data_IF_910581533045
#
_entry.id   IF_910581533045
#
_cell.length_a   1.000
_cell.length_b   1.000
_cell.length_c   1.000
_cell.angle_alpha   90.00
_cell.angle_beta   90.00
_cell.angle_gamma   90.00
#
_symmetry.space_group_name_H-M   'P 1'
#
loop_
_entity.id
_entity.type
_entity.pdbx_description
1 polymer ?
#
# COMPACT_ATOMS: atom_id res chain seq x y z
N UNK A 1 1.58 -14.69 -22.00
CA UNK A 1 1.61 -13.55 -21.33
C UNK A 1 2.79 -13.60 -20.24
N UNK A 2 3.94 -12.55 -20.76
CA UNK A 2 5.38 -12.49 -19.77
C UNK A 2 4.36 -11.71 -18.67
N UNK A 3 4.56 -12.56 -17.32
CA UNK A 3 4.25 -12.22 -16.09
C UNK A 3 5.13 -11.01 -15.71
N UNK A 4 4.27 -9.79 -14.97
CA UNK A 4 4.99 -8.69 -14.72
C UNK A 4 5.84 -9.07 -13.75
N UNK A 5 7.31 -8.78 -13.93
CA UNK A 5 8.80 -9.19 -12.64
C UNK A 5 8.27 -7.68 -12.49
N UNK A 6 8.29 -7.46 -10.69
CA UNK A 6 9.22 -6.29 -9.91
C UNK A 6 10.88 -6.54 -10.41
N UNK A 7 11.04 -4.95 -10.33
CA UNK A 7 12.58 -4.60 -10.25
C UNK A 7 13.04 -4.69 -9.22
N UNK A 8 14.16 -4.74 -9.17
CA UNK A 8 15.04 -4.63 -7.70
C UNK A 8 14.26 -3.81 -6.79
N UNK A 9 14.31 -2.69 -6.96
CA UNK A 9 14.09 -1.57 -6.20
C UNK A 9 12.86 -1.91 -5.59
N UNK A 10 11.49 -2.20 -6.43
CA UNK A 10 10.30 -2.20 -6.14
C UNK A 10 10.06 -3.72 -5.16
N UNK A 11 10.88 -4.93 -5.35
CA UNK A 11 11.04 -5.56 -4.49
C UNK A 11 11.16 -5.05 -2.86
N UNK A 12 12.12 -4.27 -2.63
CA UNK A 12 13.17 -3.71 -1.74
C UNK A 12 12.04 -2.85 -0.94
N UNK A 13 11.00 -1.92 -1.81
CA UNK A 13 10.26 -0.84 -1.55
C UNK A 13 8.90 -1.87 -0.72
N UNK A 14 8.72 -2.96 -1.05
CA UNK A 14 7.55 -4.05 -0.60
C UNK A 14 8.38 -5.00 0.85
N UNK A 15 9.24 -5.31 0.94
CA UNK A 15 10.07 -5.77 1.71
C UNK A 15 10.11 -5.23 2.86
N UNK A 16 10.47 -3.30 2.50
CA UNK A 16 10.69 -2.63 3.70
C UNK A 16 9.24 -2.21 4.28
N UNK A 17 8.03 -2.29 3.31
CA UNK A 17 6.77 -2.11 3.90
C UNK A 17 5.89 -3.32 4.70
N UNK A 18 6.30 -4.16 4.27
CA UNK A 18 6.08 -5.76 4.98
C UNK A 18 7.02 -5.86 6.10
N UNK A 19 7.83 -5.50 6.11
CA UNK A 19 8.67 -5.01 7.81
C UNK A 19 8.35 -3.99 8.47
N UNK A 20 8.07 -3.27 7.89
CA UNK A 20 6.68 -1.93 9.01
C UNK A 20 5.86 -2.66 9.39
N UNK A 21 4.98 -3.46 8.84
CA UNK A 21 3.76 -3.56 8.43
C UNK A 21 3.89 -4.90 10.12
N UNK A 22 4.50 -5.72 10.21
CA UNK A 22 5.51 -6.95 11.00
C UNK A 22 5.77 -5.91 12.54
N UNK A 23 6.51 -5.02 12.24
CA UNK A 23 6.63 -4.51 12.94
C UNK A 23 6.06 -3.55 14.26
N UNK A 24 5.12 -2.90 13.23
CA UNK A 24 3.14 -2.09 13.78
C UNK A 24 2.80 -3.17 14.59
N UNK A 25 2.83 -4.57 14.34
CA UNK A 25 1.85 -5.78 15.02
C UNK A 25 3.15 -6.28 16.52
N UNK A 26 4.21 -5.96 16.34
CA UNK A 26 5.04 -6.77 17.82
C UNK A 26 5.35 -5.89 18.48
N UNK A 27 5.54 -4.21 18.23
CA UNK A 27 5.92 -2.90 18.95
C UNK A 27 5.07 -2.17 19.59
N UNK A 28 4.98 -1.81 20.60
CA UNK A 28 3.78 -0.70 20.71
C UNK A 28 3.26 0.37 20.50
N UNK A 29 4.17 0.70 19.36
CA UNK A 29 3.38 1.86 18.59
C UNK A 29 4.15 2.18 17.24
N UNK A 30 3.14 2.77 16.24
CA UNK A 30 3.35 2.79 14.69
C UNK A 30 5.33 3.14 14.94
N UNK A 31 4.93 4.20 16.04
CA UNK A 31 6.48 5.58 15.65
C UNK A 31 7.49 4.43 15.93
N UNK A 32 7.50 3.62 17.24
CA UNK A 32 8.61 2.87 17.68
C UNK A 32 8.79 1.78 16.46
N UNK A 33 7.96 0.97 15.94
CA UNK A 33 7.69 0.12 14.83
C UNK A 33 8.99 0.87 13.49
N UNK A 34 8.28 1.58 13.44
CA UNK A 34 8.90 3.05 11.99
C UNK A 34 10.49 3.15 12.40
N UNK A 35 10.82 3.60 13.65
CA UNK A 35 12.49 3.88 13.82
C UNK A 35 13.01 2.60 13.95
N UNK A 36 12.36 1.61 14.92
CA UNK A 36 13.12 0.38 14.50
C UNK A 36 13.29 -0.03 13.15
N UNK A 37 12.24 0.00 12.30
CA UNK A 37 12.22 -0.84 10.91
C UNK A 37 13.39 -0.22 10.20
N UNK A 38 13.30 1.50 10.35
CA UNK A 38 14.20 2.14 9.38
C UNK A 38 16.14 1.67 9.69
N UNK A 39 16.42 1.68 11.26
CA UNK A 39 17.57 1.06 12.15
C UNK A 39 17.43 -0.03 10.98
N UNK A 40 16.82 -1.26 11.15
CA UNK A 40 17.13 -2.67 10.75
C UNK A 40 17.45 -2.48 9.19
N UNK A 41 16.95 -1.53 8.16
CA UNK A 41 17.13 -1.17 7.35
C UNK A 41 18.15 -0.87 6.37
N UNK A 42 18.12 0.16 7.15
CA UNK A 42 19.30 1.46 6.16
C UNK A 42 20.35 1.80 7.18
N UNK A 43 20.39 1.19 8.83
CA UNK A 43 21.75 1.90 9.54
C UNK A 43 21.03 2.93 10.47
N UNK A 44 19.76 3.44 10.09
CA UNK A 44 20.04 4.44 10.98
C UNK A 44 18.25 4.77 11.00
N UNK A 45 17.57 4.90 12.27
CA UNK A 45 16.20 4.83 12.68
C UNK A 45 15.71 6.74 12.41
N UNK A 46 14.42 6.62 11.65
CA UNK A 46 14.07 7.84 11.21
C UNK A 46 13.46 8.10 12.37
N UNK A 47 12.82 9.57 12.20
CA UNK A 47 11.93 9.82 13.16
C UNK A 47 10.58 9.50 12.22
N UNK A 48 9.68 9.33 13.13
CA UNK A 48 8.04 9.19 12.60
C UNK A 48 7.57 10.22 12.84
N UNK A 49 6.45 10.99 11.90
CA UNK A 49 5.11 12.19 11.98
C UNK A 49 4.26 11.47 11.54
N UNK A 50 3.27 11.64 12.45
CA UNK A 50 2.20 11.02 12.61
C UNK A 50 1.50 11.96 12.12
N UNK A 51 0.51 11.35 11.50
CA UNK A 51 -0.54 12.28 10.89
C UNK A 51 -1.63 13.16 11.56
N UNK A 52 -1.47 14.49 11.56
CA UNK A 52 -1.90 15.25 12.58
C UNK A 52 -3.90 15.28 12.60
N UNK A 53 -4.38 14.88 13.29
CA UNK A 53 -5.86 14.99 12.64
C UNK A 53 -6.12 13.29 13.32
N UNK A 54 -5.17 12.32 13.28
CA UNK A 54 -5.79 10.72 13.27
C UNK A 54 -5.36 10.44 14.27
N UNK A 55 -5.69 8.97 14.86
CA UNK A 55 -5.41 8.47 15.86
C UNK A 55 -3.80 7.94 15.85
N UNK A 56 -2.76 8.21 16.93
CA UNK A 56 -1.48 7.82 17.17
C UNK A 56 -1.34 6.19 16.62
N UNK A 57 -2.09 5.53 17.30
CA UNK A 57 -1.76 4.19 16.64
C UNK A 57 -2.09 3.55 15.32
N UNK A 58 -2.69 4.59 14.16
CA UNK A 58 -2.62 4.65 13.15
C UNK A 58 -1.20 4.78 12.60
N UNK A 59 -0.82 3.94 11.36
CA UNK A 59 0.29 3.67 10.85
C UNK A 59 0.17 4.35 9.89
N UNK A 60 1.35 5.76 9.37
CA UNK A 60 1.40 6.32 8.38
C UNK A 60 2.93 6.84 8.01
N UNK A 61 2.97 6.40 6.68
CA UNK A 61 4.14 6.68 6.31
C UNK A 61 4.39 6.92 4.57
N UNK A 62 5.41 7.23 4.28
CA UNK A 62 5.36 8.00 2.71
C UNK A 62 6.41 7.03 1.71
N UNK A 63 6.37 5.90 0.60
CA UNK A 63 7.01 5.85 -0.08
C UNK A 63 7.66 7.32 -1.39
N UNK A 64 8.68 7.76 -1.00
CA UNK A 64 8.86 8.03 -2.30
C UNK A 64 9.88 7.36 -3.42
N UNK A 65 9.21 7.60 -4.66
CA UNK A 65 9.64 6.58 -5.77
C UNK A 65 9.13 7.53 -6.89
N UNK A 66 10.49 7.71 -7.83
CA UNK A 66 10.53 8.40 -8.97
C UNK A 66 9.10 8.01 -10.26
N UNK A 67 9.26 8.52 -10.53
CA UNK A 67 8.35 9.40 -11.64
C UNK A 67 8.40 7.82 -12.88
N UNK A 68 7.06 7.02 -12.51
CA UNK A 68 7.60 5.94 -14.25
C UNK A 68 7.61 4.70 -13.35
N UNK A 69 8.11 5.08 -11.91
CA UNK A 69 8.81 4.08 -10.84
C UNK A 69 7.15 2.99 -10.38
N UNK A 70 6.20 2.88 -10.81
CA UNK A 70 5.51 2.13 -10.66
C UNK A 70 4.64 2.05 -9.52
N UNK A 71 4.32 3.65 -8.57
CA UNK A 71 3.69 3.88 -7.47
C UNK A 71 1.97 2.87 -7.29
N UNK A 72 1.66 3.25 -8.40
CA UNK A 72 0.41 2.44 -8.52
C UNK A 72 0.62 1.01 -8.23
N UNK A 73 1.40 0.42 -9.10
CA UNK A 73 1.27 -1.28 -8.80
C UNK A 73 2.02 -1.12 -7.20
N UNK A 74 3.28 -0.21 -7.04
CA UNK A 74 3.57 -0.77 -5.27
C UNK A 74 1.94 -0.41 -4.39
N UNK A 75 1.57 0.59 -4.20
CA UNK A 75 0.09 0.44 -3.82
C UNK A 75 -0.75 -0.50 -3.40
N UNK A 76 -0.77 -0.94 -5.10
CA UNK A 76 -1.83 -1.78 -5.13
C UNK A 76 -0.85 -3.60 -4.99
N UNK A 77 -0.17 -3.93 -4.70
CA UNK A 77 0.69 -5.05 -3.81
C UNK A 77 0.63 -4.79 -2.51
N UNK A 78 0.58 -3.07 -1.96
CA UNK A 78 0.55 -3.23 -0.36
C UNK A 78 -0.37 -3.64 -0.12
N UNK A 79 -1.59 -3.75 -0.47
CA UNK A 79 -3.20 -4.26 0.17
C UNK A 79 -2.94 -5.70 0.54
N UNK A 80 -2.42 -6.32 -0.37
CA UNK A 80 -2.08 -7.79 0.35
C UNK A 80 -1.13 -7.98 2.20
N UNK A 81 -0.43 -6.87 1.64
CA UNK A 81 0.43 -7.04 2.92
C UNK A 81 -0.08 -5.89 3.97
N UNK A 82 -0.82 -5.17 3.85
CA UNK A 82 -1.73 -4.01 4.74
C UNK A 82 -2.78 -5.66 5.54
N UNK A 83 -3.26 -6.32 4.95
CA UNK A 83 -4.08 -7.37 5.53
C UNK A 83 -3.37 -8.59 5.78
N UNK A 84 -2.59 -8.98 5.62
CA UNK A 84 -1.95 -10.35 5.94
C UNK A 84 -0.92 -9.80 7.36
N UNK A 85 0.13 -8.37 7.24
CA UNK A 85 0.82 -8.39 8.27
C UNK A 85 0.28 -7.38 9.36
N UNK A 86 -0.69 -6.37 8.85
CA UNK A 86 -0.86 -5.30 9.84
C UNK A 86 -2.38 -5.27 10.52
N UNK A 87 -3.37 -5.80 9.53
CA UNK A 87 -4.91 -6.09 9.97
C UNK A 87 -5.01 -7.50 10.30
N UNK A 88 -4.36 -8.75 9.79
CA UNK A 88 -4.61 -10.00 9.88
C UNK A 88 -6.14 -10.12 9.45
N UNK A 89 -6.74 -9.51 8.42
CA UNK A 89 -7.70 -9.99 8.00
C UNK A 89 -8.29 -10.60 6.37
N UNK A 90 -8.87 -10.77 6.08
CA UNK A 90 -9.37 -11.65 5.08
C UNK A 90 -9.64 -10.62 3.72
N UNK A 91 -10.71 -9.83 4.59
CA UNK A 91 -10.82 -8.79 3.71
C UNK A 91 -11.00 -7.26 4.45
N UNK A 92 -10.52 -6.07 3.38
CA UNK A 92 -10.74 -4.72 4.14
C UNK A 92 -11.37 -3.81 2.69
N UNK A 93 -11.69 -2.87 3.38
CA UNK A 93 -12.13 -1.43 2.83
C UNK A 93 -10.96 -0.35 2.57
N UNK A 94 -10.90 -0.34 0.90
CA UNK A 94 -9.59 0.24 0.76
C UNK A 94 -10.14 1.67 0.47
N UNK A 95 -9.75 2.75 0.31
CA UNK A 95 -10.21 4.23 0.26
C UNK A 95 -8.52 4.81 -1.25
N UNK A 96 -9.20 4.64 -2.10
CA UNK A 96 -7.88 4.82 -3.08
C UNK A 96 -7.63 6.70 -3.49
N UNK A 97 -7.30 7.31 -3.04
CA UNK A 97 -7.38 8.86 -3.51
C UNK A 97 -6.02 9.68 -4.56
N UNK A 98 -6.52 10.59 -4.88
CA UNK A 98 -6.04 10.57 -6.69
C UNK A 98 -6.45 12.12 -6.66
N UNK A 99 -5.15 12.45 -7.15
CA UNK A 99 -5.13 14.07 -7.06
C UNK A 99 -6.43 15.10 -8.40
N UNK A 100 -6.50 14.18 -9.19
CA UNK A 100 -7.49 14.60 -10.10
C UNK A 100 -8.34 13.77 -10.49
N UNK A 101 -9.30 14.51 -11.84
CA UNK A 101 -10.53 13.12 -12.33
C UNK A 101 -9.59 12.52 -13.79
N UNK A 102 -8.93 12.85 -14.48
CA UNK A 102 -8.29 12.22 -15.37
C UNK A 102 -7.58 10.85 -15.11
N UNK A 103 -6.88 11.34 -13.34
CA UNK A 103 -5.81 10.10 -12.94
C UNK A 103 -7.13 9.10 -12.14
N UNK A 104 -7.96 9.52 -12.25
CA UNK A 104 -9.15 8.99 -11.23
C UNK A 104 -9.63 8.05 -12.48
N UNK A 105 -10.15 8.23 -13.20
CA UNK A 105 -10.57 7.08 -14.37
C UNK A 105 -9.58 6.51 -14.84
N UNK A 106 -8.13 6.72 -15.11
CA UNK A 106 -7.19 6.02 -15.53
C UNK A 106 -7.08 4.68 -14.98
N UNK A 107 -6.63 5.45 -13.42
CA UNK A 107 -6.59 4.42 -12.08
C UNK A 107 -7.70 3.41 -12.37
N UNK A 108 -9.02 3.67 -12.41
CA UNK A 108 -10.39 2.93 -12.33
C UNK A 108 -10.63 2.10 -13.07
N UNK A 109 -10.12 2.72 -14.46
CA UNK A 109 -10.19 1.72 -15.58
C UNK A 109 -8.91 0.35 -15.70
N UNK A 110 -7.68 0.67 -14.78
CA UNK A 110 -6.39 -0.06 -14.76
C UNK A 110 -6.94 -1.07 -13.37
N UNK A 111 -7.53 -0.83 -12.13
CA UNK A 111 -7.76 -1.36 -11.37
C UNK A 111 -9.02 -2.69 -11.90
N UNK A 112 -10.01 -1.90 -12.73
CA UNK A 112 -11.27 -3.05 -12.72
C UNK A 112 -10.14 -4.28 -14.21
N UNK A 113 -9.34 -3.55 -14.26
CA UNK A 113 -9.03 -4.19 -16.20
C UNK A 113 -8.26 -5.59 -15.39
N UNK A 114 -9.47 -7.28 -15.89
CA UNK A 114 -8.66 -8.00 -15.58
C UNK A 114 -7.34 -8.34 -15.63
N UNK A 115 -6.64 -7.66 -17.48
CA UNK A 115 -5.67 -8.40 -17.15
C UNK A 115 -4.29 -7.50 -16.93
N UNK A 116 -4.82 -6.27 -16.38
CA UNK A 116 -3.88 -5.07 -16.28
C UNK A 116 -3.62 -5.95 -14.76
N UNK A 117 -1.56 -5.04 -15.10
CA UNK A 117 -0.84 -5.89 -14.18
C UNK A 117 -1.30 -4.74 -12.47
N UNK A 118 -1.91 -4.19 -12.52
CA UNK A 118 -2.70 -3.48 -11.04
C UNK A 118 -3.61 -4.02 -10.45
N UNK A 119 -4.54 -4.43 -11.69
CA UNK A 119 -5.67 -5.62 -11.27
C UNK A 119 -5.15 -6.91 -10.56
N UNK A 120 -4.05 -7.33 -10.92
CA UNK A 120 -3.51 -8.60 -10.63
C UNK A 120 -2.84 -8.55 -9.23
N UNK A 121 -2.02 -7.51 -9.17
CA UNK A 121 -1.64 -7.11 -7.80
C UNK A 121 -2.71 -6.96 -6.64
N UNK A 122 -3.31 -6.13 -7.52
CA UNK A 122 -4.72 -5.82 -6.06
C UNK A 122 -5.56 -7.56 -5.92
N UNK A 123 -5.52 -8.37 -7.12
CA UNK A 123 -5.99 -8.99 -6.56
C UNK A 123 -5.34 -10.48 -5.69
N UNK A 124 -3.90 -10.18 -5.26
CA UNK A 124 -3.17 -10.89 -4.45
C UNK A 124 -3.69 -10.84 -2.91
N UNK A 125 -4.51 -9.80 -2.58
CA UNK A 125 -5.40 -9.61 -1.27
C UNK A 125 -6.50 -10.63 -1.53
N UNK A 126 -7.18 -11.25 -2.12
CA UNK A 126 -7.93 -11.56 -2.14
C UNK A 126 -9.36 -11.48 -3.55
N UNK A 127 -10.69 -11.81 -3.28
CA UNK A 127 -11.75 -11.38 -4.41
C UNK A 127 -11.87 -9.78 -4.24
N UNK A 128 -11.52 -9.33 -4.99
CA UNK A 128 -11.75 -7.40 -5.13
C UNK A 128 -13.25 -6.80 -5.80
N UNK A 129 -13.89 -6.02 -5.35
CA UNK A 129 -14.71 -5.43 -6.12
C UNK A 129 -13.98 -3.47 -6.38
N UNK A 130 -13.86 -3.03 -7.33
CA UNK A 130 -13.91 -2.01 -7.50
C UNK A 130 -14.76 -0.89 -7.98
N UNK A 131 -15.12 -0.06 -7.09
CA UNK A 131 -16.15 1.49 -7.33
C UNK A 131 -15.63 2.46 -7.25
N UNK A 132 -16.32 3.06 -7.77
CA UNK A 132 -16.03 4.72 -7.80
C UNK A 132 -17.22 4.91 -6.40
N UNK A 133 -16.94 6.41 -6.31
CA UNK A 133 -17.58 6.98 -5.31
C UNK A 133 -19.52 7.03 -5.59
N UNK A 134 -19.84 7.43 -6.33
CA UNK A 134 -21.05 7.47 -6.78
C UNK A 134 -21.36 5.78 -6.82
N UNK A 135 -20.99 5.04 -7.24
CA UNK A 135 -21.47 3.85 -7.21
C UNK A 135 -21.32 2.80 -5.65
N UNK A 136 -20.42 3.31 -4.88
CA UNK A 136 -20.10 3.25 -3.77
C UNK A 136 -21.39 3.63 -2.71
N UNK A 137 -22.14 4.93 -3.02
CA UNK A 137 -23.12 5.50 -2.02
C UNK A 137 -24.86 4.89 -2.38
N UNK A 138 -24.42 3.73 -3.84
CA UNK A 138 -25.49 2.88 -4.09
C UNK A 138 -25.36 1.12 -3.59
N UNK A 139 -24.60 1.26 -2.79
CA UNK A 139 -24.48 -0.09 -2.29
C UNK A 139 -24.71 0.07 -0.96
#
# INVERSE_FOLDING_TARGET
MTAFAPKTYQSQVLESVEAYFQACHELPSPSIAYTATTERLWGRGLAYNPLAGFPTDMPYFCLRVPTGGGKTWLAAKSVALVNTHLLRCEHSVILWLVPSKPIREQTLRALRGRNHPYHTALREAGPITVLDLDEAKSV
#
